data_IF_814022185767
#
_entry.id   IF_814022185767
#
_cell.length_a   1.000
_cell.length_b   1.000
_cell.length_c   1.000
_cell.angle_alpha   90.00
_cell.angle_beta   90.00
_cell.angle_gamma   90.00
#
_symmetry.space_group_name_H-M   'P 1'
#
loop_
_entity.id
_entity.type
_entity.pdbx_description
1 polymer ?
#
# COMPACT_ATOMS: atom_id res chain seq x y z
N UNK A 1 18.61 -12.46 -14.96
CA UNK A 1 19.14 -10.67 -14.37
C UNK A 1 18.46 -9.99 -14.28
N UNK A 2 19.08 -9.04 -12.85
CA UNK A 2 17.56 -8.18 -12.48
C UNK A 2 18.63 -6.99 -12.76
N UNK A 3 17.89 -6.12 -13.15
CA UNK A 3 18.48 -4.98 -13.09
C UNK A 3 18.83 -3.76 -12.02
N UNK A 4 19.39 -4.19 -11.01
CA UNK A 4 19.98 -3.82 -10.05
C UNK A 4 21.14 -2.77 -10.16
N UNK A 5 21.59 -2.37 -11.58
CA UNK A 5 23.35 -1.63 -11.75
C UNK A 5 23.86 -0.97 -10.98
N UNK A 6 22.42 0.11 -10.15
CA UNK A 6 23.26 1.18 -9.24
C UNK A 6 22.50 0.57 -8.30
N UNK A 7 23.27 0.46 -7.08
CA UNK A 7 22.90 0.74 -5.63
C UNK A 7 21.94 1.86 -5.65
N UNK A 8 20.81 1.90 -4.86
CA UNK A 8 20.32 2.96 -4.09
C UNK A 8 20.96 4.24 -3.43
N UNK A 9 21.18 5.35 -3.18
CA UNK A 9 22.02 6.03 -2.99
C UNK A 9 21.19 7.46 -1.85
N UNK A 10 21.28 7.78 -0.96
CA UNK A 10 21.01 8.42 0.12
C UNK A 10 20.27 9.18 -0.76
N UNK A 11 20.22 9.93 -2.08
CA UNK A 11 19.78 11.02 -2.58
C UNK A 11 18.66 10.72 -3.62
N UNK A 12 18.74 9.36 -3.72
CA UNK A 12 17.42 8.93 -4.57
C UNK A 12 16.56 8.60 -3.82
N UNK A 13 16.59 8.09 -2.12
CA UNK A 13 15.81 8.35 -1.19
C UNK A 13 15.00 9.40 -0.25
N UNK A 14 16.37 10.26 -0.08
CA UNK A 14 15.57 11.69 -0.15
C UNK A 14 14.63 12.42 -0.79
N UNK A 15 15.27 12.49 -2.41
CA UNK A 15 14.24 13.20 -3.21
C UNK A 15 13.15 12.25 -4.18
N UNK A 16 12.75 11.18 -3.68
CA UNK A 16 12.40 10.17 -4.04
C UNK A 16 12.42 10.19 -5.63
N UNK A 17 13.59 9.87 -6.03
CA UNK A 17 13.82 9.39 -7.82
C UNK A 17 13.30 8.76 -8.02
N UNK A 18 12.98 8.71 -9.62
CA UNK A 18 12.61 7.21 -10.11
C UNK A 18 13.14 5.57 -9.50
N UNK A 19 14.78 5.56 -9.63
CA UNK A 19 15.24 4.37 -8.63
C UNK A 19 14.31 3.77 -7.21
N UNK A 20 14.35 4.96 -6.44
CA UNK A 20 13.36 4.67 -5.51
C UNK A 20 12.02 4.04 -5.47
N UNK A 21 11.22 4.58 -6.39
CA UNK A 21 10.11 4.07 -6.87
C UNK A 21 10.11 2.99 -8.22
N UNK A 22 11.27 2.37 -8.45
CA UNK A 22 11.38 1.22 -9.21
C UNK A 22 11.88 -0.10 -8.25
N UNK A 23 12.26 -0.09 -7.16
CA UNK A 23 12.91 -1.20 -6.20
C UNK A 23 11.43 -1.60 -5.91
N UNK A 24 10.54 -0.74 -5.68
CA UNK A 24 9.00 -1.05 -4.63
C UNK A 24 7.71 -1.50 -6.23
N UNK A 25 8.01 -1.54 -6.78
CA UNK A 25 7.51 -2.08 -8.34
C UNK A 25 8.24 -3.74 -8.94
N UNK A 26 9.48 -3.79 -8.91
CA UNK A 26 10.61 -4.38 -8.88
C UNK A 26 9.90 -6.05 -8.44
N UNK A 27 9.57 -7.00 -9.58
CA UNK A 27 8.81 -8.22 -9.05
C UNK A 27 9.23 -9.36 -8.09
N UNK A 28 11.03 -8.61 -7.48
CA UNK A 28 11.58 -9.04 -6.80
C UNK A 28 10.78 -9.01 -5.37
N UNK A 29 9.81 -7.93 -5.17
CA UNK A 29 9.49 -7.39 -3.96
C UNK A 29 7.77 -8.41 -3.69
N UNK A 30 7.53 -9.58 -4.19
CA UNK A 30 6.44 -10.37 -4.41
C UNK A 30 6.82 -11.75 -3.81
N UNK A 31 7.96 -12.11 -3.88
CA UNK A 31 8.83 -13.41 -3.52
C UNK A 31 8.82 -13.01 -2.11
N UNK A 32 9.28 -12.36 -1.74
CA UNK A 32 9.21 -12.44 -0.37
C UNK A 32 9.41 -11.44 0.96
N UNK A 33 7.74 -11.68 1.17
CA UNK A 33 7.31 -10.06 1.73
C UNK A 33 8.12 -9.74 2.93
N UNK A 34 8.27 -10.60 3.92
CA UNK A 34 9.64 -10.08 4.95
C UNK A 34 10.20 -9.75 4.44
N UNK A 35 11.26 -10.35 3.49
CA UNK A 35 12.28 -9.32 2.77
C UNK A 35 11.99 -7.44 2.25
N UNK A 36 10.68 -7.63 1.51
CA UNK A 36 10.20 -6.45 1.15
C UNK A 36 9.68 -5.27 2.39
N UNK A 37 9.10 -6.31 3.21
CA UNK A 37 9.11 -5.22 4.79
C UNK A 37 9.87 -4.70 5.29
N UNK A 38 11.29 -5.64 5.35
CA UNK A 38 12.08 -4.71 6.05
C UNK A 38 13.51 -4.10 5.49
N UNK A 39 12.80 -3.87 3.78
CA UNK A 39 13.76 -3.04 2.54
C UNK A 39 12.56 -1.79 2.91
N UNK A 40 11.25 -2.09 2.81
CA UNK A 40 10.63 -0.79 2.74
C UNK A 40 10.88 0.44 4.34
N UNK A 41 11.44 -0.66 5.61
CA UNK A 41 11.60 -0.18 6.84
C UNK A 41 12.83 0.56 6.79
N UNK A 42 13.61 0.07 6.34
CA UNK A 42 14.74 0.11 6.19
C UNK A 42 15.05 1.89 5.36
N UNK A 43 14.81 1.49 3.75
CA UNK A 43 14.95 2.45 2.85
C UNK A 43 13.70 3.79 2.57
N UNK A 44 12.65 3.30 3.06
CA UNK A 44 11.43 4.40 3.27
C UNK A 44 11.42 5.05 4.58
N UNK A 45 10.99 4.11 5.45
CA UNK A 45 11.21 5.00 6.94
C UNK A 45 12.38 5.64 8.01
N UNK A 46 13.32 4.58 7.93
CA UNK A 46 14.39 5.12 8.22
C UNK A 46 15.40 6.03 8.05
N UNK A 47 16.15 5.56 6.81
CA UNK A 47 16.98 6.07 6.23
C UNK A 47 15.93 7.83 5.43
N UNK A 48 14.81 7.20 4.80
CA UNK A 48 14.17 8.39 4.26
C UNK A 48 14.18 9.71 5.42
N UNK A 49 13.88 9.25 6.39
CA UNK A 49 13.56 10.43 7.57
C UNK A 49 15.21 10.84 8.38
N UNK A 50 16.55 10.00 8.21
CA UNK A 50 17.31 10.52 8.48
C UNK A 50 18.27 11.66 7.49
N UNK A 51 17.74 11.40 6.50
CA UNK A 51 17.98 11.93 5.28
C UNK A 51 17.56 13.75 5.12
N UNK A 52 16.51 13.70 6.26
CA UNK A 52 16.13 15.22 6.45
C UNK A 52 16.61 16.20 8.00
N UNK A 53 17.46 14.81 8.63
CA UNK A 53 18.00 15.30 9.92
C UNK A 53 19.38 16.51 9.84
N UNK A 54 19.36 17.71 10.43
CA UNK A 54 20.17 18.70 10.41
C UNK A 54 22.13 18.08 10.78
N UNK A 55 22.75 17.57 9.67
CA UNK A 55 24.15 17.35 9.99
C UNK A 55 24.79 18.27 11.43
N UNK A 56 24.24 19.11 11.49
CA UNK A 56 24.79 20.33 12.65
C UNK A 56 24.71 19.77 14.17
N UNK A 57 23.92 18.87 14.20
CA UNK A 57 23.27 18.21 15.33
C UNK A 57 23.69 16.87 15.67
N UNK A 58 24.25 16.63 14.32
CA UNK A 58 24.36 15.12 14.30
C UNK A 58 25.53 14.63 13.14
N UNK A 59 27.04 14.84 13.62
CA UNK A 59 28.14 14.80 13.06
C UNK A 59 28.25 13.66 12.30
N UNK A 60 27.79 12.29 12.87
CA UNK A 60 27.95 11.53 11.97
C UNK A 60 26.80 10.21 11.31
N UNK A 61 25.71 11.37 10.95
CA UNK A 61 24.29 10.99 10.24
C UNK A 61 24.38 10.19 8.90
N UNK A 62 26.11 10.69 8.29
CA UNK A 62 26.47 10.19 7.03
C UNK A 62 26.80 9.02 7.04
N UNK A 63 27.63 8.45 8.19
CA UNK A 63 28.38 7.35 8.20
C UNK A 63 26.93 6.17 8.50
N UNK A 64 26.32 6.57 9.33
CA UNK A 64 24.88 5.77 9.90
C UNK A 64 24.08 5.49 8.90
N UNK A 65 23.88 6.47 7.64
CA UNK A 65 23.27 6.28 6.50
C UNK A 65 23.92 5.46 5.43
N UNK A 66 25.32 5.37 5.53
CA UNK A 66 25.70 4.34 4.76
C UNK A 66 25.93 2.63 5.36
N UNK A 67 25.58 2.54 6.48
CA UNK A 67 26.11 1.52 7.25
C UNK A 67 24.28 0.95 7.31
N UNK A 68 23.47 1.67 6.97
CA UNK A 68 22.27 1.65 6.42
C UNK A 68 22.21 1.28 5.38
N UNK A 69 22.55 1.97 4.70
CA UNK A 69 22.59 1.74 2.81
C UNK A 69 23.66 0.36 2.65
N UNK A 70 24.42 -0.15 3.56
CA UNK A 70 25.31 -1.23 3.40
C UNK A 70 24.58 -2.80 4.22
N UNK A 71 23.12 -2.71 4.94
CA UNK A 71 23.05 -3.07 5.80
C UNK A 71 23.99 -3.96 6.49
N UNK A 72 24.85 -3.26 7.44
CA UNK A 72 25.81 -3.43 7.90
C UNK A 72 25.05 -3.25 9.63
N UNK A 73 24.11 -2.48 9.34
CA UNK A 73 22.94 -2.15 10.34
C UNK A 73 21.73 -2.16 9.95
N UNK A 74 20.84 -2.27 11.02
CA UNK A 74 19.43 -2.86 10.49
C UNK A 74 18.67 -1.53 11.39
N UNK A 75 17.88 -0.72 10.66
CA UNK A 75 17.09 -0.09 11.33
C UNK A 75 15.82 -0.27 11.66
N UNK A 76 14.77 0.18 12.37
CA UNK A 76 13.68 0.18 12.63
C UNK A 76 12.79 1.66 12.62
N UNK A 77 11.43 1.33 12.76
CA UNK A 77 10.40 2.43 12.57
C UNK A 77 9.77 2.07 14.05
N UNK A 78 9.76 2.68 15.10
CA UNK A 78 8.83 2.56 16.65
C UNK A 78 7.76 3.57 16.53
N UNK A 79 7.03 3.82 15.70
CA UNK A 79 5.96 4.52 15.61
C UNK A 79 4.58 3.91 16.24
N UNK A 80 4.62 2.71 16.25
CA UNK A 80 2.83 2.05 16.88
C UNK A 80 3.53 1.35 17.91
N UNK A 81 2.46 1.89 18.85
CA UNK A 81 2.09 1.27 20.64
C UNK A 81 1.16 0.16 20.16
N UNK A 82 1.02 -0.64 21.43
CA UNK A 82 0.04 -1.78 21.81
C UNK A 82 -1.40 -1.12 21.46
N UNK A 83 -1.42 -0.59 21.86
CA UNK A 83 -3.10 0.24 22.69
C UNK A 83 -3.33 1.56 21.46
N UNK A 84 -2.20 2.04 20.62
CA UNK A 84 -2.27 3.33 20.00
C UNK A 84 -1.38 2.81 18.74
N UNK A 85 -2.42 3.42 18.08
CA UNK A 85 -2.63 2.71 16.34
C UNK A 85 -2.84 4.23 15.56
N UNK A 86 -4.21 3.95 15.57
CA UNK A 86 -5.30 5.51 15.04
C UNK A 86 -5.21 6.61 15.70
N UNK A 87 -4.45 6.31 17.25
CA UNK A 87 -3.82 7.82 17.62
C UNK A 87 -2.39 7.92 18.47
N UNK A 88 -2.04 7.74 17.06
CA UNK A 88 -0.23 7.64 17.17
C UNK A 88 0.46 9.04 17.83
N UNK A 89 -0.85 9.89 17.98
CA UNK A 89 -0.60 11.28 18.26
C UNK A 89 -0.32 11.51 20.10
N UNK A 90 -1.22 10.49 20.87
CA UNK A 90 -1.25 10.55 22.03
C UNK A 90 -0.29 9.35 22.51
N UNK A 91 1.03 9.02 22.11
CA UNK A 91 1.79 7.74 22.60
C UNK A 91 2.04 8.16 23.95
N UNK A 92 2.24 7.05 24.46
CA UNK A 92 2.47 6.21 26.22
C UNK A 92 3.89 6.55 26.79
N UNK A 93 4.46 6.31 25.62
CA UNK A 93 6.24 6.20 25.58
C UNK A 93 6.73 7.59 25.67
N UNK A 94 7.48 7.59 27.11
CA UNK A 94 8.21 9.40 27.79
C UNK A 94 9.40 9.16 27.70
N UNK A 95 9.84 9.99 27.27
CA UNK A 95 11.27 10.45 26.49
C UNK A 95 11.02 11.82 27.87
N UNK A 96 11.03 11.17 28.80
CA UNK A 96 11.28 12.27 30.14
C UNK A 96 12.77 12.21 30.32
N UNK A 97 13.13 12.87 31.73
CA UNK A 97 14.15 12.99 32.52
C UNK A 97 14.61 11.50 33.04
N UNK A 98 14.11 10.66 32.66
CA UNK A 98 13.50 9.47 33.09
C UNK A 98 12.33 9.09 33.38
N UNK A 99 11.28 8.12 33.19
CA UNK A 99 10.96 7.20 32.68
C UNK A 99 9.75 6.09 32.16
N UNK A 100 9.06 6.05 30.76
CA UNK A 100 8.31 5.03 30.78
C UNK A 100 8.48 4.40 28.78
N UNK A 101 7.91 3.64 28.47
CA UNK A 101 7.89 2.80 26.84
C UNK A 101 6.41 2.75 26.65
N UNK A 102 6.01 2.21 25.23
CA UNK A 102 6.86 1.02 24.26
C UNK A 102 6.35 0.70 22.63
N UNK A 103 6.78 -0.32 21.94
CA UNK A 103 6.74 0.00 20.59
C UNK A 103 6.72 -1.41 19.80
N UNK A 104 6.39 -1.90 18.56
CA UNK A 104 5.96 -2.83 17.66
C UNK A 104 6.48 -2.95 16.42
N UNK A 105 8.21 -2.79 16.05
CA UNK A 105 9.18 -3.34 14.98
C UNK A 105 9.71 -4.70 15.04
N UNK A 106 9.94 -5.36 13.75
CA UNK A 106 10.51 -6.41 14.36
C UNK A 106 12.24 -5.96 14.49
N UNK A 107 12.28 -5.87 15.88
CA UNK A 107 13.43 -5.69 16.97
C UNK A 107 14.94 -6.67 17.74
N UNK A 108 14.07 -8.20 17.55
CA UNK A 108 14.49 -9.39 18.19
C UNK A 108 16.36 -8.87 17.15
N UNK A 109 17.25 -10.07 18.03
CA UNK A 109 18.42 -9.85 17.26
C UNK A 109 18.82 -10.83 15.98
N UNK A 110 18.97 -10.49 14.98
CA UNK A 110 18.98 -11.32 14.09
C UNK A 110 20.54 -11.41 13.08
N UNK A 111 20.84 -12.36 12.95
CA UNK A 111 22.42 -12.46 11.42
C UNK A 111 23.65 -12.43 12.07
N UNK A 112 23.41 -11.92 13.74
CA UNK A 112 24.82 -11.41 13.88
C UNK A 112 25.15 -9.80 13.59
N UNK A 113 23.92 -9.00 12.82
CA UNK A 113 23.55 -7.94 12.23
C UNK A 113 22.88 -6.91 13.52
N UNK A 114 23.88 -5.79 14.18
CA UNK A 114 23.38 -4.57 14.63
C UNK A 114 21.83 -3.92 14.41
N UNK A 115 21.41 -3.67 15.03
CA UNK A 115 19.83 -3.04 14.97
C UNK A 115 20.07 -1.65 16.15
N UNK A 116 19.02 -1.03 14.95
CA UNK A 116 19.30 0.91 15.75
C UNK A 116 17.50 0.98 15.32
N UNK A 117 16.42 2.09 15.60
CA UNK A 117 15.54 2.61 15.47
C UNK A 117 15.50 3.83 15.68
N UNK A 118 14.43 4.61 14.83
CA UNK A 118 13.71 6.04 15.01
C UNK A 118 12.82 5.39 16.14
N UNK A 119 12.92 5.91 17.05
CA UNK A 119 11.64 5.61 18.36
C UNK A 119 10.94 7.27 18.50
N UNK A 120 9.31 7.23 18.09
CA UNK A 120 9.02 8.56 18.68
C UNK A 120 8.15 8.14 20.00
N UNK A 121 8.68 9.50 20.70
CA UNK A 121 8.14 9.71 22.36
C UNK A 121 7.38 10.99 22.84
N UNK A 122 6.51 11.07 23.47
CA UNK A 122 6.34 12.14 24.26
C UNK A 122 7.64 13.23 24.95
N UNK A 123 8.26 13.91 24.77
CA UNK A 123 9.14 14.28 25.38
C UNK A 123 8.86 15.31 26.56
N UNK A 124 9.05 15.15 27.80
CA UNK A 124 9.58 15.81 28.70
C UNK A 124 10.62 16.47 29.33
N UNK A 125 10.24 17.98 29.62
CA UNK A 125 11.48 18.54 29.93
C UNK A 125 10.95 19.08 31.41
N UNK A 126 11.58 18.94 32.33
CA UNK A 126 11.35 19.54 33.83
C UNK A 126 10.15 19.64 34.13
N UNK A 127 9.50 18.60 33.87
CA UNK A 127 8.31 18.01 33.77
C UNK A 127 7.23 18.68 32.70
N UNK A 128 7.31 19.62 31.85
CA UNK A 128 6.52 19.93 30.60
C UNK A 128 6.94 18.98 29.42
N UNK A 129 5.28 19.02 29.09
CA UNK A 129 4.99 17.92 28.10
C UNK A 129 5.86 19.12 26.44
N UNK A 130 6.55 18.41 26.21
CA UNK A 130 6.74 18.96 24.72
C UNK A 130 6.17 18.53 23.98
N UNK A 131 5.62 17.50 23.67
CA UNK A 131 4.41 16.72 22.57
C UNK A 131 5.67 15.77 22.10
N UNK A 132 4.88 14.91 21.28
CA UNK A 132 5.83 13.98 20.37
C UNK A 132 7.55 14.57 20.10
N UNK A 133 8.12 13.75 19.46
CA UNK A 133 9.75 13.77 19.26
C UNK A 133 10.09 12.63 18.85
N UNK A 134 11.24 12.46 17.97
CA UNK A 134 11.69 11.37 17.12
C UNK A 134 13.34 10.76 17.80
N UNK A 135 13.65 9.89 18.69
CA UNK A 135 14.95 9.62 18.80
C UNK A 135 15.97 8.15 18.02
N UNK A 136 16.90 8.62 17.89
CA UNK A 136 17.68 7.71 17.66
C UNK A 136 18.52 6.48 18.83
N UNK A 137 17.86 5.06 18.47
CA UNK A 137 18.10 4.28 19.74
C UNK A 137 18.58 3.32 19.58
N UNK A 138 19.97 3.06 19.45
CA UNK A 138 20.04 1.39 19.63
C UNK A 138 19.41 0.63 20.26
N UNK A 139 19.38 -0.88 19.83
CA UNK A 139 18.46 -2.04 19.89
C UNK A 139 19.26 -2.79 20.61
N UNK A 140 19.82 -4.06 19.57
CA UNK A 140 21.04 -4.58 19.80
C UNK A 140 22.07 -4.61 19.24
N UNK A 141 22.93 -5.33 19.29
CA UNK A 141 24.39 -5.81 18.75
C UNK A 141 24.31 -7.00 18.06
N UNK A 142 23.23 -7.52 17.10
CA UNK A 142 22.95 -8.75 16.11
C UNK A 142 22.92 -10.28 16.88
N UNK A 143 23.41 -9.82 18.20
CA UNK A 143 23.13 -11.18 19.32
C UNK A 143 22.27 -11.15 20.36
N UNK A 144 22.78 -9.50 21.12
CA UNK A 144 22.07 -9.64 22.46
C UNK A 144 21.58 -7.92 22.54
N UNK A 145 20.32 -7.80 23.08
CA UNK A 145 19.32 -6.43 23.50
C UNK A 145 20.49 -5.76 24.29
N UNK A 146 20.44 -4.47 23.76
CA UNK A 146 20.97 -3.21 24.62
C UNK A 146 20.40 -3.33 26.33
N UNK A 147 21.02 -2.82 27.22
CA UNK A 147 20.67 -2.66 28.66
C UNK A 147 19.67 -1.84 28.90
N UNK A 148 18.19 -2.28 29.14
CA UNK A 148 16.68 -1.86 29.54
C UNK A 148 16.39 -1.93 28.07
N UNK A 149 16.55 -2.45 27.33
CA UNK A 149 16.04 -2.57 25.74
C UNK A 149 15.69 -4.20 25.80
N UNK A 150 14.17 -4.50 25.90
CA UNK A 150 14.08 -6.05 25.63
C UNK A 150 12.84 -6.34 24.49
N UNK A 151 13.10 -7.37 23.85
CA UNK A 151 12.12 -7.62 22.32
C UNK A 151 11.66 -8.98 22.72
N UNK A 152 10.02 -9.11 22.92
CA UNK A 152 9.51 -10.50 22.81
C UNK A 152 8.85 -10.21 21.68
N UNK A 153 9.61 -11.46 21.14
CA UNK A 153 9.01 -11.82 19.78
C UNK A 153 7.54 -12.28 19.75
N UNK A 154 6.77 -11.58 18.50
CA UNK A 154 4.88 -12.35 18.11
C UNK A 154 4.80 -13.70 17.51
N UNK A 155 3.69 -14.15 17.87
CA UNK A 155 3.47 -14.91 17.32
C UNK A 155 3.38 -15.19 15.70
N UNK A 156 3.88 -15.58 14.12
CA UNK A 156 3.85 -15.29 13.01
C UNK A 156 2.47 -15.36 12.66
N UNK A 157 2.23 -14.08 11.78
CA UNK A 157 1.34 -13.62 10.76
C UNK A 157 0.63 -14.99 9.89
N UNK A 158 -0.52 -15.51 10.26
CA UNK A 158 -0.76 -16.84 9.20
C UNK A 158 -0.57 -16.49 7.50
N UNK A 159 -0.48 -17.24 7.03
CA UNK A 159 -0.59 -17.53 5.20
C UNK A 159 0.61 -16.22 4.88
N UNK A 160 1.29 -15.41 5.60
CA UNK A 160 2.33 -14.36 5.06
C UNK A 160 3.66 -14.96 5.24
N UNK A 161 4.99 -14.24 4.43
CA UNK A 161 5.76 -14.70 5.22
C UNK A 161 5.94 -13.80 6.34
N UNK A 162 6.90 -15.07 7.73
CA UNK A 162 6.97 -14.12 8.95
C UNK A 162 8.16 -12.97 9.08
N UNK A 163 7.69 -11.74 9.12
CA UNK A 163 8.63 -11.30 9.58
C UNK A 163 8.54 -11.25 11.21
N UNK A 164 9.66 -10.96 11.94
CA UNK A 164 10.07 -11.79 13.04
C UNK A 164 9.17 -10.45 14.25
N UNK A 165 8.22 -9.62 14.33
CA UNK A 165 7.55 -8.42 14.73
C UNK A 165 7.78 -8.62 16.08
N UNK A 166 8.25 -7.73 16.72
CA UNK A 166 8.70 -8.21 18.08
C UNK A 166 7.61 -6.65 18.88
N UNK A 167 7.54 -7.16 20.38
CA UNK A 167 6.90 -6.26 21.65
C UNK A 167 7.99 -5.91 21.90
N UNK A 168 8.50 -4.67 21.78
CA UNK A 168 9.98 -3.55 22.06
C UNK A 168 9.86 -2.13 23.50
N UNK A 169 10.46 -3.02 24.33
CA UNK A 169 9.85 -2.68 25.86
C UNK A 169 11.60 -1.51 25.91
N UNK A 170 11.03 -0.16 26.82
CA UNK A 170 12.13 0.42 27.24
C UNK A 170 12.05 0.70 28.67
N UNK A 171 13.37 0.00 29.33
CA UNK A 171 13.07 0.27 30.86
C UNK A 171 14.05 1.19 30.96
N UNK A 172 14.13 2.09 31.67
CA UNK A 172 15.56 3.81 31.79
C UNK A 172 16.18 3.58 31.08
N UNK A 173 16.11 3.55 29.87
CA UNK A 173 16.98 3.51 28.63
C UNK A 173 17.80 4.67 28.42
N UNK A 174 19.31 5.20 29.05
CA UNK A 174 19.83 6.33 29.37
C UNK A 174 20.28 6.76 27.72
N UNK A 175 19.94 7.61 27.17
CA UNK A 175 20.57 8.68 26.07
C UNK A 175 21.40 9.29 25.89
N UNK A 176 22.26 9.90 25.14
CA UNK A 176 22.95 11.36 24.77
C UNK A 176 21.81 12.19 24.25
N UNK A 177 21.92 12.91 24.61
CA UNK A 177 21.55 14.28 24.33
C UNK A 177 21.33 14.43 22.30
N UNK A 178 22.35 14.11 21.54
CA UNK A 178 22.58 13.44 20.47
C UNK A 178 21.47 12.19 19.51
N UNK A 179 20.89 12.10 20.69
CA UNK A 179 19.67 10.76 20.00
C UNK A 179 18.51 11.25 19.65
N UNK A 180 18.44 12.58 20.28
CA UNK A 180 17.43 13.33 19.77
C UNK A 180 17.37 13.89 18.69
N UNK A 181 16.80 13.15 17.76
CA UNK A 181 16.37 13.81 16.03
C UNK A 181 15.53 15.11 15.78
N UNK A 182 14.62 15.00 16.42
CA UNK A 182 13.40 16.27 16.27
C UNK A 182 12.49 16.74 17.27
N UNK A 183 12.15 17.75 17.95
CA UNK A 183 10.77 17.43 18.74
C UNK A 183 10.33 18.54 17.41
N UNK A 184 8.75 18.10 18.04
CA UNK A 184 7.16 18.82 16.93
C UNK A 184 7.61 20.06 17.21
N UNK A 185 7.56 20.93 15.67
CA UNK A 185 7.35 22.29 16.31
C UNK A 185 6.20 22.69 16.31
N UNK A 186 5.54 23.96 15.95
CA UNK A 186 4.04 23.99 16.50
C UNK A 186 3.14 23.22 15.40
N UNK A 187 3.43 23.04 13.94
CA UNK A 187 2.81 22.74 12.80
C UNK A 187 2.88 21.25 12.67
N UNK A 188 2.09 20.55 13.29
CA UNK A 188 1.59 19.23 12.46
C UNK A 188 2.56 17.85 12.75
N UNK A 189 2.11 17.23 13.31
CA UNK A 189 2.55 15.96 13.23
C UNK A 189 2.64 15.20 12.53
N UNK A 190 1.68 14.91 11.20
CA UNK A 190 2.22 14.54 10.12
C UNK A 190 3.39 14.51 9.20
N UNK A 191 3.81 15.82 9.59
CA UNK A 191 5.46 16.50 8.85
C UNK A 191 6.27 15.63 9.59
N UNK A 192 6.41 15.00 10.47
CA UNK A 192 7.53 14.52 11.62
C UNK A 192 7.58 12.57 10.76
N UNK A 193 6.11 12.47 10.83
CA UNK A 193 5.99 10.99 10.01
C UNK A 193 5.16 10.68 8.59
N UNK A 194 6.21 11.96 8.00
CA UNK A 194 5.46 12.07 6.04
C UNK A 194 6.34 10.82 5.61
N UNK A 195 7.11 10.21 5.93
CA UNK A 195 7.33 8.85 4.97
C UNK A 195 6.21 7.87 5.04
N UNK A 196 5.41 7.98 6.42
CA UNK A 196 3.92 6.80 6.14
C UNK A 196 2.91 7.13 4.66
N UNK A 197 3.13 8.72 4.38
CA UNK A 197 2.26 8.67 2.79
C UNK A 197 3.74 8.24 1.79
N UNK A 198 4.71 8.61 1.82
CA UNK A 198 5.52 8.08 0.92
C UNK A 198 5.41 6.52 0.67
N UNK A 199 5.74 5.89 2.22
CA UNK A 199 5.04 4.22 2.34
C UNK A 199 3.66 3.71 1.56
N UNK A 200 2.41 4.45 1.42
CA UNK A 200 0.64 4.38 1.04
C UNK A 200 1.68 4.19 -0.65
N UNK A 201 2.13 4.95 -0.74
CA UNK A 201 2.28 4.71 -2.11
C UNK A 201 3.49 3.64 -3.25
N UNK A 202 4.48 3.28 -1.85
CA UNK A 202 5.88 2.19 -2.14
C UNK A 202 5.47 0.73 -1.80
N UNK A 203 3.78 1.09 -0.92
CA UNK A 203 3.43 -0.74 -1.06
C UNK A 203 2.14 -0.21 -2.03
N UNK A 204 1.43 0.31 -1.67
CA UNK A 204 -0.09 0.40 -3.08
C UNK A 204 1.07 -0.29 -4.32
N UNK A 205 2.77 0.54 -4.94
CA UNK A 205 3.51 -0.07 -6.09
C UNK A 205 3.33 -1.36 -6.17
N UNK A 206 3.58 -2.13 -5.24
CA UNK A 206 4.15 -3.61 -5.36
C UNK A 206 2.44 -4.32 -5.83
N UNK A 207 1.45 -3.54 -5.91
CA UNK A 207 0.17 -4.17 -6.66
C UNK A 207 0.53 -4.39 -7.87
N UNK A 208 1.23 -3.81 -8.70
CA UNK A 208 2.10 -3.81 -10.15
C UNK A 208 2.55 -5.34 -10.28
N UNK A 209 3.78 -5.75 -9.75
CA UNK A 209 4.23 -6.86 -10.07
C UNK A 209 3.06 -7.90 -9.36
N UNK A 210 2.52 -7.80 -8.16
CA UNK A 210 1.49 -8.94 -7.69
C UNK A 210 0.25 -9.39 -8.83
N UNK A 211 -0.22 -7.92 -9.32
CA UNK A 211 -1.59 -8.27 -10.51
C UNK A 211 -1.17 -9.03 -11.59
N UNK A 212 0.06 -8.66 -11.88
CA UNK A 212 1.11 -9.01 -13.22
C UNK A 212 1.22 -10.41 -13.22
N UNK A 213 1.82 -11.50 -11.95
CA UNK A 213 1.68 -12.41 -11.36
C UNK A 213 0.39 -13.04 -11.38
N UNK A 214 -0.37 -12.42 -10.57
CA UNK A 214 -1.42 -13.17 -10.34
C UNK A 214 -2.46 -13.66 -12.13
N UNK A 215 -2.66 -12.37 -12.68
CA UNK A 215 -3.12 -12.47 -14.06
C UNK A 215 -2.21 -13.89 -15.05
N UNK A 216 -0.89 -13.92 -14.81
CA UNK A 216 0.20 -14.40 -15.54
C UNK A 216 -0.29 -15.97 -15.01
N UNK A 217 -0.12 -16.01 -13.86
CA UNK A 217 -0.71 -17.52 -13.21
C UNK A 217 -2.09 -18.19 -13.59
N UNK A 218 -3.20 -17.14 -13.66
CA UNK A 218 -4.43 -17.65 -13.77
C UNK A 218 -4.10 -18.25 -15.73
N UNK A 219 -3.67 -17.02 -16.36
CA UNK A 219 -3.73 -17.14 -17.86
C UNK A 219 -2.80 -18.73 -18.16
N UNK A 220 -1.97 -19.15 -17.56
CA UNK A 220 -0.69 -19.99 -17.68
C UNK A 220 -1.31 -21.75 -17.08
N UNK A 221 -2.19 -21.02 -16.03
CA UNK A 221 -3.30 -22.26 -16.04
C UNK A 221 -4.09 -22.90 -16.98
N UNK A 222 -5.06 -21.42 -16.95
CA UNK A 222 -5.95 -21.93 -17.69
C UNK A 222 -5.95 -22.43 -19.33
N UNK A 223 -4.88 -21.45 -19.98
CA UNK A 223 -3.83 -22.63 -21.00
C UNK A 223 -3.80 -24.16 -21.16
N UNK A 224 -3.24 -24.49 -19.69
CA UNK A 224 -2.84 -26.04 -19.96
C UNK A 224 -3.81 -26.86 -18.88
N UNK A 225 -4.63 -26.03 -18.15
CA UNK A 225 -6.14 -27.41 -17.43
C UNK A 225 -7.19 -27.13 -18.57
N UNK A 226 -7.44 -28.53 -18.89
CA UNK A 226 -8.44 -28.48 -19.93
C UNK A 226 -9.46 -29.33 -19.21
N UNK A 227 -10.39 -28.92 -19.38
CA UNK A 227 -11.85 -29.27 -18.74
C UNK A 227 -12.72 -30.28 -19.90
N UNK A 228 -13.62 -31.21 -19.67
CA UNK A 228 -14.58 -31.49 -20.46
C UNK A 228 -15.97 -30.01 -21.35
N UNK A 229 -15.82 -30.03 -22.11
CA UNK A 229 -17.32 -29.46 -22.86
C UNK A 229 -18.26 -30.52 -23.04
N UNK A 230 -19.46 -30.03 -23.62
CA UNK A 230 -20.36 -30.87 -24.23
C UNK A 230 -20.80 -30.45 -25.47
N UNK A 231 -20.38 -30.70 -26.55
CA UNK A 231 -20.66 -30.43 -28.52
C UNK A 231 -21.86 -30.95 -28.94
N UNK A 232 -22.56 -30.31 -29.90
CA UNK A 232 -23.30 -30.93 -30.56
C UNK A 232 -22.77 -32.42 -30.97
N UNK A 233 -21.70 -32.30 -31.18
CA UNK A 233 -20.66 -33.63 -31.86
C UNK A 233 -20.16 -34.63 -30.98
N UNK A 234 -20.11 -34.72 -29.79
CA UNK A 234 -19.80 -35.20 -28.75
C UNK A 234 -19.02 -34.27 -27.52
N UNK A 235 -18.49 -35.15 -26.33
CA UNK A 235 -16.92 -34.89 -25.39
C UNK A 235 -16.63 -34.56 -26.43
N UNK A 236 -15.83 -33.05 -25.84
CA UNK A 236 -14.70 -32.81 -26.25
C UNK A 236 -13.92 -31.67 -25.05
N UNK A 237 -12.57 -31.79 -25.22
CA UNK A 237 -11.35 -30.96 -23.81
C UNK A 237 -11.36 -29.90 -24.71
N UNK A 238 -11.61 -29.01 -23.81
CA UNK A 238 -11.58 -27.46 -24.38
C UNK A 238 -10.29 -27.00 -23.01
N UNK A 239 -9.50 -25.81 -23.47
CA UNK A 239 -8.91 -25.30 -21.98
C UNK A 239 -9.51 -24.51 -21.32
N UNK A 240 -9.65 -24.21 -20.19
CA UNK A 240 -10.30 -24.18 -19.29
C UNK A 240 -10.36 -22.36 -19.66
N UNK A 241 -9.35 -21.42 -20.18
CA UNK A 241 -9.42 -19.99 -20.74
C UNK A 241 -10.28 -20.27 -21.33
N UNK A 242 -10.89 -21.28 -22.18
CA UNK A 242 -11.98 -20.47 -23.12
C UNK A 242 -13.45 -21.11 -22.45
N UNK A 243 -13.10 -20.39 -21.16
CA UNK A 243 -14.84 -20.38 -20.27
C UNK A 243 -14.56 -19.21 -19.77
N UNK A 244 -15.89 -18.26 -20.25
CA UNK A 244 -15.85 -16.72 -19.37
C UNK A 244 -16.07 -16.78 -18.19
N UNK A 245 -16.42 -17.71 -17.34
CA UNK A 245 -16.08 -17.75 -16.07
C UNK A 245 -14.59 -17.60 -15.18
N UNK A 246 -13.82 -18.01 -16.31
CA UNK A 246 -12.49 -18.35 -16.00
C UNK A 246 -11.37 -17.30 -16.52
N UNK A 247 -12.10 -16.73 -17.63
CA UNK A 247 -12.02 -15.52 -18.57
C UNK A 247 -11.90 -14.17 -17.64
N UNK A 248 -12.84 -14.18 -16.84
CA UNK A 248 -13.33 -12.91 -16.48
C UNK A 248 -12.38 -12.40 -15.53
N UNK A 249 -12.41 -12.93 -14.18
CA UNK A 249 -11.74 -12.62 -13.08
C UNK A 249 -9.79 -12.52 -13.16
N UNK A 250 -9.54 -13.49 -14.30
CA UNK A 250 -8.25 -13.39 -14.92
C UNK A 250 -7.82 -12.26 -15.76
N UNK A 251 -8.74 -11.92 -16.61
CA UNK A 251 -8.57 -10.40 -17.25
C UNK A 251 -9.00 -9.14 -16.61
N UNK A 252 -9.93 -9.13 -15.64
CA UNK A 252 -10.05 -8.06 -14.89
C UNK A 252 -8.68 -7.80 -14.02
N UNK A 253 -8.09 -8.87 -13.64
CA UNK A 253 -6.19 -9.21 -12.88
C UNK A 253 -5.72 -8.07 -13.74
N UNK A 254 -5.42 -8.73 -15.29
CA UNK A 254 -4.84 -8.21 -16.16
C UNK A 254 -5.16 -6.91 -16.38
N UNK A 255 -6.68 -6.10 -16.72
CA UNK A 255 -7.01 -4.97 -17.04
C UNK A 255 -6.38 -4.19 -15.69
N UNK A 256 -7.16 -4.56 -14.23
CA UNK A 256 -5.72 -3.68 -13.65
C UNK A 256 -4.59 -3.76 -13.27
N UNK A 257 -3.75 -4.57 -13.81
CA UNK A 257 -2.18 -4.64 -13.57
C UNK A 257 -1.84 -3.29 -14.53
N UNK A 258 -2.66 -3.21 -15.67
CA UNK A 258 -2.33 -2.15 -16.11
C UNK A 258 -2.78 -0.90 -15.85
N UNK A 259 -4.27 -0.49 -15.56
CA UNK A 259 -4.44 0.50 -14.62
C UNK A 259 -3.71 0.99 -13.57
N UNK A 260 -3.79 0.41 -12.57
CA UNK A 260 -2.46 0.30 -11.89
C UNK A 260 -1.33 1.02 -12.15
N UNK A 261 -0.64 0.64 -12.87
CA UNK A 261 0.21 0.92 -13.64
C UNK A 261 0.53 2.36 -13.80
N UNK A 262 -0.35 2.55 -14.69
CA UNK A 262 -0.73 3.95 -14.89
C UNK A 262 -1.40 5.13 -13.98
N UNK A 263 -2.39 4.67 -13.06
CA UNK A 263 -2.25 5.25 -12.03
C UNK A 263 -1.37 5.64 -10.66
N UNK A 264 -0.04 4.56 -10.77
CA UNK A 264 1.13 5.03 -10.12
C UNK A 264 2.12 5.70 -10.70
N UNK A 265 2.15 5.73 -11.53
CA UNK A 265 2.89 7.03 -12.94
C UNK A 265 2.26 8.49 -12.44
N UNK A 266 1.56 8.62 -12.34
CA UNK A 266 0.27 9.77 -12.10
C UNK A 266 0.58 9.79 -10.60
N UNK A 267 -0.02 8.95 -9.83
CA UNK A 267 -0.18 9.62 -8.30
C UNK A 267 1.31 9.63 -8.15
N UNK A 268 2.47 9.01 -8.21
CA UNK A 268 3.80 9.13 -8.19
C UNK A 268 4.42 10.93 -8.21
N UNK A 269 3.65 11.01 -9.77
CA UNK A 269 4.18 12.44 -10.32
C UNK A 269 3.97 13.83 -9.66
N UNK A 270 2.36 13.67 -9.01
CA UNK A 270 1.42 14.16 -8.26
C UNK A 270 2.58 14.58 -6.65
N UNK A 271 2.75 13.33 -6.32
CA UNK A 271 3.06 13.26 -4.63
C UNK A 271 4.98 13.92 -5.22
N UNK A 272 5.80 13.84 -6.02
CA UNK A 272 6.98 14.56 -6.01
C UNK A 272 7.02 15.80 -6.49
N UNK A 273 5.60 16.17 -6.52
CA UNK A 273 5.74 17.71 -7.49
C UNK A 273 5.70 18.79 -5.56
N UNK A 274 6.45 19.65 -5.44
CA UNK A 274 6.68 20.04 -4.41
C UNK A 274 6.14 21.22 -3.70
N UNK A 275 4.92 21.93 -4.94
CA UNK A 275 4.53 23.11 -5.24
C UNK A 275 2.75 22.55 -5.21
N UNK A 276 2.58 21.28 -5.01
CA UNK A 276 1.29 21.02 -4.89
C UNK A 276 1.23 20.62 -3.02
N UNK A 277 0.05 21.03 -2.63
CA UNK A 277 -0.32 21.04 -0.90
C UNK A 277 0.14 19.75 -0.64
N UNK A 278 0.31 19.27 0.55
CA UNK A 278 1.12 18.24 1.08
C UNK A 278 -0.25 17.81 2.02
N UNK A 279 -1.36 17.72 2.18
CA UNK A 279 -2.68 17.26 2.42
C UNK A 279 -3.26 16.72 0.94
N UNK A 280 -3.51 17.30 0.06
CA UNK A 280 -3.71 16.90 -1.55
C UNK A 280 -2.52 15.57 -1.94
N UNK A 281 -1.49 15.97 -1.70
CA UNK A 281 -0.36 14.33 -2.26
C UNK A 281 -0.40 13.68 -1.49
N UNK A 282 -0.80 13.78 0.08
CA UNK A 282 -1.17 12.87 1.46
C UNK A 282 -2.92 11.84 0.70
N UNK A 283 -3.59 12.79 0.65
CA UNK A 283 -4.92 12.45 0.37
C UNK A 283 -4.92 11.84 -1.16
N UNK A 284 -4.41 11.84 -2.18
CA UNK A 284 -3.75 11.02 -3.71
C UNK A 284 -3.15 9.62 -2.98
N UNK A 285 -2.15 9.74 -2.15
CA UNK A 285 -1.49 8.47 -1.58
C UNK A 285 -2.53 7.72 -0.64
N UNK A 286 -3.42 7.85 -0.15
CA UNK A 286 -4.09 7.50 0.69
C UNK A 286 -5.49 6.80 -0.22
N UNK A 287 -5.92 7.44 -1.68
CA UNK A 287 -6.67 6.85 -2.66
C UNK A 287 -5.98 5.65 -2.98
N UNK A 288 -5.03 5.88 -3.92
CA UNK A 288 -3.90 5.07 -4.69
C UNK A 288 -3.76 3.96 -3.68
N UNK A 289 -3.26 3.93 -2.50
CA UNK A 289 -2.94 2.71 -1.74
C UNK A 289 -4.36 2.04 -1.72
N UNK A 290 -5.52 2.35 -1.08
CA UNK A 290 -6.85 1.71 -0.93
C UNK A 290 -7.56 0.94 -2.06
N UNK A 291 -6.80 1.67 -3.17
CA UNK A 291 -7.85 0.90 -4.69
C UNK A 291 -7.01 -0.29 -4.93
N UNK A 292 -5.52 -0.13 -4.52
CA UNK A 292 -4.19 -1.23 -4.99
C UNK A 292 -4.38 -1.92 -4.16
N UNK A 293 -4.50 -2.06 -2.83
CA UNK A 293 -4.69 -3.06 -2.00
C UNK A 293 -5.72 -3.53 -2.36
N UNK A 294 -6.90 -3.09 -2.60
CA UNK A 294 -8.32 -3.75 -3.04
C UNK A 294 -8.44 -4.89 -4.04
N UNK A 295 -8.21 -4.38 -5.32
CA UNK A 295 -7.58 -4.65 -6.25
C UNK A 295 -6.66 -5.89 -6.04
N UNK A 296 -5.40 -5.93 -5.48
CA UNK A 296 -4.64 -7.04 -5.41
C UNK A 296 -5.40 -7.83 -4.45
N UNK A 297 -6.21 -7.65 -3.29
CA UNK A 297 -6.99 -8.92 -3.04
C UNK A 297 -7.70 -9.39 -3.47
N UNK A 298 -8.48 -8.95 -4.48
CA UNK A 298 -9.54 -9.68 -4.87
C UNK A 298 -8.84 -10.30 -5.56
N UNK A 299 -7.99 -9.98 -6.75
CA UNK A 299 -7.61 -10.54 -8.17
C UNK A 299 -6.78 -12.28 -7.16
N UNK A 300 -6.23 -11.87 -5.90
CA UNK A 300 -5.23 -12.77 -5.86
C UNK A 300 -5.97 -13.88 -5.13
N UNK A 301 -7.12 -14.00 -4.50
CA UNK A 301 -8.60 -14.37 -3.79
C UNK A 301 -9.06 -14.98 -5.27
N UNK A 302 -9.85 -14.62 -6.59
CA UNK A 302 -10.52 -14.86 -7.19
C UNK A 302 -9.76 -15.53 -7.81
N UNK A 303 -8.61 -15.56 -8.59
CA UNK A 303 -7.62 -16.67 -9.13
C UNK A 303 -6.97 -17.72 -8.39
N UNK A 304 -6.60 -17.83 -6.99
CA UNK A 304 -6.73 -18.46 -6.23
C UNK A 304 -8.19 -19.59 -6.43
N UNK A 305 -9.19 -19.39 -6.14
CA UNK A 305 -10.20 -20.03 -6.37
C UNK A 305 -10.71 -20.81 -7.42
N UNK A 306 -10.73 -19.94 -8.75
CA UNK A 306 -10.21 -20.88 -10.75
C UNK A 306 -9.29 -21.69 -10.73
N UNK A 307 -8.44 -21.74 -10.10
CA UNK A 307 -7.14 -22.50 -9.87
C UNK A 307 -7.44 -23.76 -9.18
N UNK A 308 -8.59 -23.77 -8.27
CA UNK A 308 -9.27 -24.71 -7.87
C UNK A 308 -7.85 -24.61 -6.19
N UNK A 309 -7.81 -26.19 -5.93
CA UNK A 309 -6.98 -26.93 -4.86
C UNK A 309 -5.52 -26.63 -5.55
N UNK A 310 -5.02 -25.94 -6.28
CA UNK A 310 -3.90 -25.83 -7.17
C UNK A 310 -3.31 -24.51 -6.63
N UNK A 311 -5.01 -23.46 -6.31
CA UNK A 311 -4.28 -22.06 -5.65
C UNK A 311 -3.93 -21.67 -4.30
N UNK A 312 -4.33 -23.15 -3.67
CA UNK A 312 -3.72 -23.26 -2.61
C UNK A 312 -2.65 -23.43 -2.00
N UNK A 313 -1.83 -23.80 -2.89
CA UNK A 313 -0.61 -24.40 -2.61
C UNK A 313 0.25 -22.81 -2.74
N UNK A 314 1.54 -22.69 -1.49
CA UNK A 314 2.44 -21.70 -1.72
C UNK A 314 3.33 -21.47 -2.43
N UNK A 315 3.63 -22.62 -3.61
CA UNK A 315 4.64 -22.46 -4.76
C UNK A 315 4.02 -21.56 -6.00
N UNK A 316 2.36 -21.83 -6.08
CA UNK A 316 1.74 -20.89 -6.70
C UNK A 316 1.74 -19.30 -6.43
N UNK A 317 1.50 -19.39 -4.85
CA UNK A 317 2.00 -18.32 -4.39
C UNK A 317 0.38 -17.31 -4.00
N UNK A 318 -0.53 -17.22 -5.00
CA UNK A 318 -1.33 -16.81 -5.04
C UNK A 318 -2.41 -16.41 -3.20
N UNK A 319 -2.16 -17.37 -2.29
CA UNK A 319 -2.32 -16.99 -1.21
C UNK A 319 -1.66 -16.79 -0.49
N UNK A 320 -0.16 -16.81 -0.27
CA UNK A 320 0.46 -16.31 0.41
C UNK A 320 1.03 -14.53 -0.44
N UNK A 321 0.67 -14.42 -1.18
CA UNK A 321 0.33 -12.97 -1.72
C UNK A 321 -0.98 -11.95 -1.68
N UNK A 322 -2.24 -13.00 -1.42
CA UNK A 322 -3.09 -12.31 -0.59
C UNK A 322 -2.93 -12.48 1.02
N UNK A 323 -2.48 -12.67 1.47
CA UNK A 323 -1.81 -12.85 3.19
C UNK A 323 -1.16 -11.73 3.26
N UNK A 324 -0.45 -11.11 2.12
CA UNK A 324 0.92 -10.14 2.72
C UNK A 324 -0.27 -9.11 2.31
N UNK A 325 -0.72 -8.96 1.00
CA UNK A 325 -2.02 -7.84 1.14
C UNK A 325 -2.35 -7.43 1.96
N UNK A 326 -2.98 -8.66 2.93
CA UNK A 326 -3.92 -8.13 4.06
C UNK A 326 -2.90 -7.45 5.06
N UNK A 327 -1.80 -7.45 5.17
CA UNK A 327 -0.47 -6.76 6.18
C UNK A 327 -0.50 -5.49 5.53
N UNK A 328 -0.47 -5.17 4.11
CA UNK A 328 0.05 -4.32 3.32
C UNK A 328 -1.61 -2.93 3.42
N UNK A 329 -2.79 -3.93 2.97
CA UNK A 329 -3.84 -2.69 3.47
C UNK A 329 -4.04 -2.18 5.13
N UNK A 330 -3.35 -2.30 6.00
CA UNK A 330 -3.82 -1.86 7.06
C UNK A 330 -2.37 -1.55 7.70
N UNK A 331 -1.08 -1.19 7.31
CA UNK A 331 -0.09 -0.61 6.97
C UNK A 331 -0.29 1.03 6.80
N UNK A 332 0.73 1.37 7.31
CA UNK A 332 1.11 3.15 6.55
C UNK A 332 -0.80 4.02 6.80
N UNK A 333 -1.02 3.30 7.43
CA UNK A 333 -2.58 4.40 7.04
C UNK A 333 -2.99 4.63 8.17
N UNK A 334 -3.63 5.85 7.86
CA UNK A 334 -4.77 7.00 8.65
C UNK A 334 -5.32 7.35 7.34
N UNK A 335 -7.20 6.11 6.82
CA UNK A 335 -7.59 7.04 5.88
C UNK A 335 -8.52 8.12 6.86
N UNK A 336 -8.93 8.11 8.06
CA UNK A 336 -10.01 8.79 8.83
C UNK A 336 -9.73 9.89 8.59
N UNK A 337 -8.09 10.75 9.10
CA UNK A 337 -7.90 11.77 9.16
C UNK A 337 -7.88 12.19 7.51
N UNK A 338 -8.00 11.27 7.00
CA UNK A 338 -7.69 11.90 5.57
C UNK A 338 -9.09 12.67 4.90
N UNK A 339 -10.40 11.40 5.33
CA UNK A 339 -11.25 11.86 4.91
C UNK A 339 -12.08 12.70 6.04
N UNK A 340 -11.41 12.71 7.15
CA UNK A 340 -12.47 13.95 7.82
C UNK A 340 -11.70 15.35 7.59
N UNK A 341 -10.48 15.15 7.18
CA UNK A 341 -10.38 16.85 6.52
C UNK A 341 -10.76 17.10 5.10
N UNK A 342 -11.09 16.48 4.39
CA UNK A 342 -11.38 15.99 2.75
C UNK A 342 -13.17 16.75 3.26
N UNK A 343 -13.77 15.91 3.76
CA UNK A 343 -15.18 16.56 4.07
C UNK A 343 -15.10 18.11 5.16
N UNK A 344 -14.63 18.13 5.35
CA UNK A 344 -14.15 19.52 5.97
C UNK A 344 -14.16 20.80 5.38
N UNK A 345 -13.59 20.32 4.23
CA UNK A 345 -12.90 21.60 2.90
C UNK A 345 -11.89 22.04 3.44
N UNK A 346 -10.85 21.53 4.06
CA UNK A 346 -9.53 22.06 4.28
C UNK A 346 -8.50 21.79 2.97
N UNK A 347 -8.84 20.61 2.52
CA UNK A 347 -7.88 20.52 1.42
C UNK A 347 -8.95 19.50 0.05
N UNK A 348 -9.16 19.95 -1.17
CA UNK A 348 -9.80 19.52 -1.97
C UNK A 348 -8.69 18.54 -2.99
N UNK A 349 -9.33 17.26 -3.38
CA UNK A 349 -8.68 16.28 -3.91
C UNK A 349 -9.18 16.78 -5.83
N UNK A 350 -8.04 16.55 -6.70
CA UNK A 350 -8.11 16.47 -8.37
C UNK A 350 -9.30 16.34 -8.58
N UNK A 351 -10.29 17.44 -8.93
CA UNK A 351 -11.91 17.22 -9.57
C UNK A 351 -11.30 16.46 -10.93
N UNK A 352 -12.80 15.44 -11.32
CA UNK A 352 -12.79 15.12 -12.53
C UNK A 352 -11.95 15.71 -13.56
N UNK A 353 -11.47 15.23 -14.45
CA UNK A 353 -11.38 15.88 -16.08
C UNK A 353 -13.09 15.54 -16.64
N UNK A 354 -13.62 14.85 -16.62
CA UNK A 354 -14.75 14.71 -16.97
C UNK A 354 -15.87 14.19 -16.29
N UNK A 355 -16.83 15.19 -16.05
CA UNK A 355 -18.01 14.91 -14.47
C UNK A 355 -18.96 14.21 -15.25
N UNK A 356 -19.19 14.30 -16.43
CA UNK A 356 -20.25 13.38 -17.61
C UNK A 356 -19.92 12.33 -17.24
N UNK A 357 -18.36 11.56 -17.28
CA UNK A 357 -18.43 10.31 -17.09
C UNK A 357 -19.04 9.21 -15.63
N UNK A 358 -19.21 8.58 -16.19
CA UNK A 358 -19.66 6.95 -15.18
C UNK A 358 -19.20 7.00 -13.56
N UNK A 359 -17.49 6.50 -13.83
CA UNK A 359 -17.33 6.49 -12.37
C UNK A 359 -17.06 8.15 -11.62
N UNK A 360 -17.35 9.28 -12.40
CA UNK A 360 -16.90 10.76 -11.94
C UNK A 360 -18.51 11.03 -11.02
N UNK A 361 -19.12 10.86 -11.91
CA UNK A 361 -20.80 11.15 -10.87
C UNK A 361 -20.94 9.98 -9.81
N UNK A 362 -20.53 9.09 -9.80
CA UNK A 362 -20.18 8.15 -8.74
C UNK A 362 -19.55 8.68 -7.61
N UNK A 363 -17.93 8.73 -7.89
CA UNK A 363 -17.33 10.13 -7.27
C UNK A 363 -17.70 11.36 -6.34
N UNK A 364 -18.76 12.04 -7.44
CA UNK A 364 -19.16 13.34 -6.51
C UNK A 364 -20.51 13.05 -5.98
N UNK A 365 -21.33 11.81 -5.99
CA UNK A 365 -22.22 11.53 -5.43
C UNK A 365 -22.23 10.70 -4.07
N UNK A 366 -20.96 9.87 -4.00
CA UNK A 366 -20.89 9.56 -2.52
C UNK A 366 -19.87 10.85 -1.80
N UNK A 367 -19.20 11.63 -2.18
CA UNK A 367 -18.53 12.45 -1.73
C UNK A 367 -20.05 13.48 -1.21
N UNK A 368 -20.77 14.18 -2.04
CA UNK A 368 -22.26 14.69 -2.15
C UNK A 368 -23.02 14.39 -0.39
N UNK A 369 -23.57 12.77 -0.71
CA UNK A 369 -24.10 12.30 0.65
C UNK A 369 -23.57 12.23 1.86
N UNK A 370 -22.44 12.25 2.10
CA UNK A 370 -21.65 12.74 3.14
C UNK A 370 -21.87 13.69 3.56
N UNK A 371 -21.83 14.63 2.47
CA UNK A 371 -21.72 16.18 2.94
C UNK A 371 -22.98 16.36 3.66
N UNK A 372 -24.28 15.86 2.91
CA UNK A 372 -25.58 16.21 2.74
C UNK A 372 -25.99 15.61 4.26
N UNK A 373 -25.42 14.32 4.70
CA UNK A 373 -25.67 13.69 6.31
C UNK A 373 -24.83 14.48 7.28
N UNK A 374 -23.53 15.55 6.79
CA UNK A 374 -23.30 16.24 7.96
C UNK A 374 -24.14 17.88 7.82
N UNK A 375 -24.70 18.09 6.82
CA UNK A 375 -25.23 19.48 6.78
C UNK A 375 -26.80 19.54 7.39
N UNK A 376 -27.87 17.97 7.79
CA UNK A 376 -28.63 17.61 8.31
C UNK A 376 -28.84 17.42 9.62
N UNK A 377 -27.83 17.52 10.68
CA UNK A 377 -27.75 17.75 11.76
C UNK A 377 -27.23 19.02 12.81
N UNK A 378 -27.69 18.86 14.08
CA UNK A 378 -27.27 19.93 15.20
C UNK A 378 -25.85 19.47 15.81
N UNK A 379 -25.75 17.92 15.53
CA UNK A 379 -24.78 17.33 16.13
C UNK A 379 -23.39 16.60 15.19
N UNK A 380 -22.94 17.71 14.53
CA UNK A 380 -21.74 17.05 13.57
C UNK A 380 -20.96 15.92 13.91
N UNK A 381 -20.36 15.93 15.41
CA UNK A 381 -19.34 14.65 15.65
C UNK A 381 -20.10 13.58 15.43
N UNK A 382 -21.79 13.61 15.99
CA UNK A 382 -22.24 12.61 16.45
C UNK A 382 -22.82 11.83 15.13
N UNK A 383 -22.72 12.63 13.59
CA UNK A 383 -23.59 12.39 12.35
C UNK A 383 -21.65 12.02 11.51
N UNK A 384 -20.67 12.61 11.70
CA UNK A 384 -19.73 12.17 11.27
C UNK A 384 -19.25 10.39 12.19
N UNK A 385 -19.74 10.40 13.03
CA UNK A 385 -19.54 9.17 13.88
C UNK A 385 -19.94 8.07 13.19
N UNK A 386 -21.61 8.59 13.01
CA UNK A 386 -22.56 7.43 12.39
C UNK A 386 -22.48 7.37 11.42
N UNK A 387 -22.17 8.12 10.14
CA UNK A 387 -22.66 8.07 8.91
C UNK A 387 -21.59 8.45 7.88
N UNK A 388 -20.59 8.68 8.59
CA UNK A 388 -18.79 8.92 7.94
C UNK A 388 -17.88 7.94 7.81
N UNK A 389 -17.98 7.48 9.04
CA UNK A 389 -16.80 6.90 9.89
C UNK A 389 -16.54 5.37 9.17
N UNK A 390 -18.25 4.91 9.05
CA UNK A 390 -18.40 3.46 8.70
C UNK A 390 -18.06 3.43 7.10
N UNK A 391 -18.07 4.69 6.20
CA UNK A 391 -17.90 5.35 4.84
C UNK A 391 -16.81 5.68 4.65
N UNK A 392 -15.84 5.89 4.98
CA UNK A 392 -14.57 6.71 4.79
C UNK A 392 -13.57 5.76 3.30
N UNK A 393 -13.90 4.83 4.03
CA UNK A 393 -12.98 3.52 3.01
C UNK A 393 -13.57 3.45 1.76
N UNK A 394 -15.13 3.84 1.59
CA UNK A 394 -15.65 3.63 0.07
C UNK A 394 -15.35 5.13 -0.53
N UNK A 395 -15.83 5.96 0.61
CA UNK A 395 -15.41 7.59 0.14
C UNK A 395 -13.71 7.15 -0.62
N UNK A 396 -13.30 7.30 -0.17
CA UNK A 396 -11.59 6.99 -0.71
C UNK A 396 -11.15 6.20 -1.72
N UNK A 397 -11.75 5.17 -1.94
CA UNK A 397 -12.24 4.06 -2.90
C UNK A 397 -12.86 4.38 -4.15
N UNK A 398 -13.81 5.11 -3.76
CA UNK A 398 -14.59 5.99 -5.79
C UNK A 398 -14.04 7.13 -6.14
N UNK A 399 -13.37 7.64 -5.16
CA UNK A 399 -12.39 8.89 -5.76
C UNK A 399 -11.06 8.14 -6.27
N UNK A 400 -10.70 7.41 -5.68
CA UNK A 400 -9.35 6.62 -6.26
C UNK A 400 -10.03 5.82 -7.38
N UNK A 401 -10.77 4.92 -7.63
CA UNK A 401 -11.46 4.55 -8.90
C UNK A 401 -11.54 5.54 -10.10
N UNK A 402 -12.19 6.91 -10.02
CA UNK A 402 -11.84 7.54 -11.15
C UNK A 402 -10.51 8.01 -11.12
N UNK A 403 -9.91 8.10 -10.13
CA UNK A 403 -8.37 8.62 -10.71
C UNK A 403 -7.62 7.38 -11.45
N UNK A 404 -7.54 6.33 -10.74
CA UNK A 404 -6.97 5.31 -11.77
C UNK A 404 -7.38 5.56 -13.50
N UNK A 405 -8.93 4.94 -13.30
CA UNK A 405 -9.22 5.52 -14.88
C UNK A 405 -8.64 6.34 -15.58
N UNK A 406 -8.85 7.72 -15.63
CA UNK A 406 -9.04 8.61 -15.70
C UNK A 406 -6.99 8.65 -16.27
N UNK A 407 -5.95 8.41 -15.26
CA UNK A 407 -4.54 8.09 -14.87
C UNK A 407 -4.06 7.21 -16.34
N UNK A 408 -5.35 5.94 -16.25
CA UNK A 408 -5.65 4.90 -17.37
C UNK A 408 -5.71 5.54 -19.05
N UNK A 409 -6.50 6.50 -19.23
CA UNK A 409 -7.24 7.06 -20.03
C UNK A 409 -5.73 7.62 -20.71
N UNK A 410 -5.38 8.87 -19.66
CA UNK A 410 -4.29 10.01 -20.07
C UNK A 410 -2.87 8.90 -20.25
N UNK A 411 -2.90 7.50 -20.08
CA UNK A 411 -1.27 7.33 -20.50
C UNK A 411 -2.23 5.81 -21.38
N UNK A 412 -3.09 6.23 -22.37
CA UNK A 412 -2.78 5.60 -23.80
C UNK A 412 -3.24 3.90 -23.17
N UNK A 413 -4.07 3.51 -21.79
CA UNK A 413 -3.93 2.03 -21.58
C UNK A 413 -4.98 1.70 -22.81
N UNK A 414 -5.28 0.55 -23.36
CA UNK A 414 -5.62 0.02 -24.64
C UNK A 414 -7.27 -0.04 -24.35
N UNK A 415 -8.18 0.09 -24.73
CA UNK A 415 -9.90 0.72 -24.50
C UNK A 415 -9.92 -0.66 -23.48
N UNK A 416 -10.33 -1.92 -24.40
CA UNK A 416 -10.57 -3.05 -23.67
C UNK A 416 -9.99 -3.59 -22.32
N UNK A 417 -8.85 -2.88 -21.77
CA UNK A 417 -8.47 -3.10 -20.43
C UNK A 417 -9.13 -1.66 -19.55
N UNK A 418 -8.88 -0.89 -19.98
CA UNK A 418 -10.10 0.76 -19.58
C UNK A 418 -11.20 -0.05 -19.04
N UNK A 419 -12.34 -0.31 -20.22
CA UNK A 419 -13.16 -0.93 -20.24
C UNK A 419 -13.69 -1.97 -19.58
N UNK A 420 -12.88 -3.03 -19.56
CA UNK A 420 -13.04 -4.01 -18.23
C UNK A 420 -12.74 -4.02 -17.16
N UNK A 421 -12.05 -2.97 -16.75
CA UNK A 421 -11.55 -2.74 -15.37
C UNK A 421 -12.58 -1.34 -15.04
N UNK A 422 -12.84 -0.58 -15.88
CA UNK A 422 -14.68 -0.05 -15.46
C UNK A 422 -16.03 -0.78 -15.06
N UNK A 423 -15.83 -2.11 -16.08
CA UNK A 423 -16.55 -3.25 -15.55
C UNK A 423 -16.58 -3.64 -14.42
N UNK A 424 -15.48 -3.92 -13.80
CA UNK A 424 -15.23 -4.65 -12.66
C UNK A 424 -15.50 -3.47 -11.61
N UNK A 425 -15.07 -2.06 -11.90
CA UNK A 425 -15.42 -0.86 -10.65
C UNK A 425 -16.99 -1.00 -10.55
N UNK A 426 -18.08 -0.60 -11.65
CA UNK A 426 -19.09 -0.84 -11.66
C UNK A 426 -19.65 -2.11 -10.82
N UNK A 427 -19.20 -2.95 -10.91
CA UNK A 427 -19.85 -4.27 -9.90
C UNK A 427 -19.41 -3.97 -8.91
N UNK A 428 -18.38 -3.27 -8.15
CA UNK A 428 -18.61 -3.02 -7.01
C UNK A 428 -19.27 -2.25 -6.21
N UNK A 429 -20.49 -1.63 -6.89
CA UNK A 429 -21.18 -0.74 -6.50
C UNK A 429 -22.17 -0.56 -7.52
N UNK A 430 -22.44 -1.77 -8.05
CA UNK A 430 -24.11 -2.06 -8.87
C UNK A 430 -25.29 -1.85 -8.28
N UNK A 431 -25.41 -1.56 -7.28
CA UNK A 431 -26.67 -1.21 -6.55
C UNK A 431 -26.45 0.68 -6.80
N UNK A 432 -25.64 1.53 -6.80
CA UNK A 432 -26.11 3.16 -7.09
C UNK A 432 -26.32 3.07 -8.85
N UNK A 433 -25.25 2.55 -9.61
CA UNK A 433 -25.43 2.68 -11.13
C UNK A 433 -26.66 2.12 -11.21
N UNK A 434 -27.68 1.33 -10.97
CA UNK A 434 -28.90 0.67 -11.36
C UNK A 434 -29.82 1.96 -10.82
N UNK A 435 -29.60 2.09 -9.97
CA UNK A 435 -30.67 3.25 -9.06
C UNK A 435 -30.88 4.08 -9.42
N UNK A 436 -29.73 4.87 -9.84
CA UNK A 436 -29.82 6.43 -10.78
C UNK A 436 -30.26 6.24 -12.17
N UNK A 437 -30.19 4.79 -12.46
CA UNK A 437 -30.42 4.78 -14.11
C UNK A 437 -29.29 4.06 -15.33
N UNK A 438 -28.69 5.14 -14.85
CA UNK A 438 -27.15 5.17 -15.82
C UNK A 438 -26.65 3.74 -16.23
N UNK A 439 -26.67 2.56 -15.72
CA UNK A 439 -26.36 1.11 -15.81
C UNK A 439 -27.62 -0.02 -15.73
N UNK A 440 -27.80 -1.01 -16.59
CA UNK A 440 -28.43 -1.61 -16.67
C UNK A 440 -27.76 -3.18 -15.83
N UNK A 441 -27.67 -4.00 -15.19
CA UNK A 441 -26.92 -5.70 -15.24
C UNK A 441 -26.87 -6.33 -16.50
N UNK A 442 -28.02 -6.34 -17.30
CA UNK A 442 -28.04 -6.86 -18.30
C UNK A 442 -26.65 -6.08 -19.55
N UNK A 443 -26.67 -4.80 -19.74
CA UNK A 443 -25.83 -3.77 -20.48
C UNK A 443 -24.69 -4.30 -19.93
N UNK A 444 -23.88 -4.43 -18.74
CA UNK A 444 -22.70 -4.18 -17.96
C UNK A 444 -22.35 -5.69 -18.12
N UNK A 445 -23.37 -6.52 -18.16
CA UNK A 445 -22.65 -7.94 -18.63
C UNK A 445 -22.56 -8.29 -19.53
N UNK A 446 -22.99 -7.84 -20.96
CA UNK A 446 -22.71 -7.74 -22.58
C UNK A 446 -21.18 -6.79 -22.57
N UNK A 447 -21.31 -5.55 -21.89
CA UNK A 447 -19.81 -4.50 -22.23
C UNK A 447 -18.21 -5.63 -21.52
N UNK A 448 -19.00 -6.02 -20.35
CA UNK A 448 -18.15 -7.41 -20.02
C UNK A 448 -17.80 -8.40 -20.86
N UNK A 449 -18.67 -9.03 -21.38
CA UNK A 449 -17.96 -10.21 -22.46
C UNK A 449 -17.71 -9.75 -23.63
N UNK A 450 -17.84 -8.48 -24.14
CA UNK A 450 -17.31 -7.76 -25.05
C UNK A 450 -16.13 -7.94 -25.33
N UNK A 451 -15.61 -6.93 -24.09
CA UNK A 451 -14.40 -7.03 -23.81
C UNK A 451 -13.58 -8.21 -23.37
N UNK A 452 -14.62 -9.01 -23.01
CA UNK A 452 -13.52 -10.70 -22.30
C UNK A 452 -13.13 -11.15 -23.92
N UNK A 453 -14.30 -10.63 -24.98
CA UNK A 453 -13.80 -11.17 -26.42
C UNK A 453 -12.58 -10.99 -27.03
N UNK A 454 -12.58 -9.42 -26.74
CA UNK A 454 -11.16 -8.58 -27.43
C UNK A 454 -10.15 -8.53 -26.72
N UNK A 455 -10.08 -9.07 -25.17
CA UNK A 455 -8.86 -9.42 -24.56
C UNK A 455 -8.21 -10.56 -24.86
N UNK A 456 -9.35 -11.55 -25.16
CA UNK A 456 -9.01 -13.05 -25.30
C UNK A 456 -8.24 -13.17 -27.01
N UNK A 457 -8.69 -12.83 -27.84
CA UNK A 457 -8.29 -12.10 -29.26
C UNK A 457 -7.10 -11.75 -29.11
N UNK A 458 -6.41 -11.21 -28.23
CA UNK A 458 -4.94 -10.42 -27.94
C UNK A 458 -4.25 -10.84 -26.73
N UNK A 459 -4.83 -12.42 -25.95
CA UNK A 459 -3.98 -12.58 -24.84
C UNK A 459 -2.77 -12.77 -24.86
N UNK A 460 -2.30 -13.59 -26.30
CA UNK A 460 -1.02 -13.85 -26.11
C UNK A 460 -0.15 -12.65 -25.99
N UNK A 461 -0.22 -11.19 -26.85
CA UNK A 461 0.63 -10.04 -26.51
C UNK A 461 0.38 -9.74 -24.91
N UNK A 462 -0.65 -10.05 -24.11
CA UNK A 462 -0.94 -9.02 -23.01
C UNK A 462 -0.18 -10.67 -21.93
N UNK A 463 -0.20 -11.63 -21.99
CA UNK A 463 0.74 -12.69 -21.34
C UNK A 463 2.10 -11.86 -21.88
N UNK A 464 2.47 -11.92 -23.08
CA UNK A 464 3.83 -11.49 -22.77
C UNK A 464 4.87 -10.13 -22.45
N UNK A 465 3.38 -9.17 -22.53
CA UNK A 465 3.82 -8.06 -21.63
C UNK A 465 3.92 -7.67 -19.63
N UNK A 466 3.26 -9.01 -19.12
CA UNK A 466 2.94 -9.28 -17.77
C UNK A 466 4.31 -10.38 -17.73
N UNK A 467 4.79 -11.21 -18.60
CA UNK A 467 5.34 -12.58 -18.51
C UNK A 467 6.79 -11.90 -18.24
N UNK A 468 7.30 -10.62 -18.40
CA UNK A 468 8.66 -10.10 -17.78
C UNK A 468 8.67 -9.92 -16.36
N UNK A 469 7.98 -9.88 -15.59
CA UNK A 469 7.68 -10.12 -14.22
C UNK A 469 7.91 -11.43 -13.57
N UNK A 470 7.23 -12.50 -14.47
CA UNK A 470 7.37 -14.06 -13.75
C UNK A 470 8.30 -14.71 -14.16
N UNK A 471 9.56 -14.08 -14.78
CA UNK A 471 10.87 -14.93 -15.13
C UNK A 471 11.70 -14.92 -13.76
N UNK A 472 11.38 -14.40 -12.68
CA UNK A 472 12.20 -14.39 -11.53
C UNK A 472 10.76 -16.30 -10.97
N UNK A 473 10.13 -16.55 -11.03
CA UNK A 473 8.97 -17.37 -10.83
C UNK A 473 8.42 -18.58 -11.66
N UNK A 474 9.25 -18.83 -12.63
CA UNK A 474 9.50 -20.19 -13.51
C UNK A 474 9.87 -21.27 -13.14
N UNK A 475 9.05 -22.43 -13.04
CA UNK A 475 8.85 -23.63 -12.70
C UNK A 475 8.77 -24.49 -14.36
#
# INVERSE_FOLDING_TARGET
MTHFESRLSAHDIHTTLQKFWDLHQDPITCIGGAATTLLTIQYNLVIGTLTRINPAGHPDIHQLIEDLLSFKLIGQFCLTELDHRLDAFNLETKATRLPNGKFMPPTVPVLGVPCTAIVFARLFVDEEDLGPAMFLVPLNDGQTMYLGVTAKLLPPRGGSYSVNHALTTFHHVKLPSSSLLRIRTHSHFMDMIWRVAVGSLCLGSITIPALQISAFIGIKYGQRRSVESKSKSGSCRSPLLSISTHQKPVFTALAQAFVMKAFAIWAISIFADASIDHQIRRGIAACTKAVMAQHAQSAHLAISDHCCAQGLFAYNQLCNQHSEYRGISIAEGDLLETVADLVRGRYNLPAPYNGEHLVSKHDDAIINEVLELLSSTDNPVEAFSRHVLPRCLHVIKSIGHRMAYEAAVGSNVPACLVDMYLCHVIELDIAWYVEIGLVSRANLSQWTEENIVEIGNNIQLYTYLVCYCCVLVSI
#
